data_IF_859448374487
#
_entry.id   IF_859448374487
#
_cell.length_a   1.000
_cell.length_b   1.000
_cell.length_c   1.000
_cell.angle_alpha   90.00
_cell.angle_beta   90.00
_cell.angle_gamma   90.00
#
_symmetry.space_group_name_H-M   'P 1'
#
loop_
_entity.id
_entity.type
_entity.pdbx_description
1 polymer ?
#
# COMPACT_ATOMS: atom_id res chain seq x y z
N UNK A 1 -25.98 23.55 -56.50
CA UNK A 1 -25.63 23.03 -54.64
C UNK A 1 -24.99 21.85 -54.69
N UNK A 2 -24.06 21.98 -53.69
CA UNK A 2 -23.42 20.73 -53.42
C UNK A 2 -24.07 19.66 -52.29
N UNK A 3 -24.91 18.13 -52.62
CA UNK A 3 -25.04 17.25 -52.07
C UNK A 3 -23.42 16.34 -51.64
N UNK A 4 -23.09 16.74 -50.38
CA UNK A 4 -22.16 15.80 -49.29
C UNK A 4 -22.19 14.35 -49.95
N UNK A 5 -21.46 13.40 -48.93
CA UNK A 5 -21.40 12.06 -48.39
C UNK A 5 -22.56 10.97 -49.98
N UNK A 6 -22.21 11.53 -50.95
CA UNK A 6 -22.95 10.97 -51.80
C UNK A 6 -24.26 10.90 -52.25
N UNK A 7 -24.94 12.14 -51.83
CA UNK A 7 -26.28 12.69 -51.65
C UNK A 7 -26.41 13.01 -53.37
N UNK A 8 -27.67 12.54 -53.52
CA UNK A 8 -28.39 12.76 -55.31
C UNK A 8 -28.75 13.89 -55.42
N UNK A 9 -28.91 14.77 -55.99
CA UNK A 9 -28.99 16.45 -56.15
C UNK A 9 -30.30 16.05 -57.59
N UNK A 10 -31.83 16.70 -56.60
CA UNK A 10 -32.86 16.55 -57.23
C UNK A 10 -33.70 17.66 -57.27
N UNK A 11 -34.73 18.44 -57.95
CA UNK A 11 -35.75 18.64 -58.18
C UNK A 11 -36.99 18.29 -57.46
N UNK A 12 -37.64 18.84 -56.54
CA UNK A 12 -39.25 18.79 -55.97
C UNK A 12 -40.19 18.92 -56.32
N UNK A 13 -41.00 18.97 -56.33
CA UNK A 13 -42.41 19.17 -56.51
C UNK A 13 -42.92 20.88 -56.88
N UNK A 14 -41.59 21.45 -56.57
CA UNK A 14 -41.98 23.19 -56.56
C UNK A 14 -40.69 23.30 -57.69
N UNK A 15 -39.94 22.71 -58.38
CA UNK A 15 -38.68 22.83 -58.87
C UNK A 15 -37.70 23.64 -58.40
N UNK A 16 -37.11 23.47 -56.99
CA UNK A 16 -36.51 23.55 -56.19
C UNK A 16 -35.36 22.98 -55.70
N UNK A 17 -33.87 23.04 -56.30
CA UNK A 17 -32.81 21.87 -56.15
C UNK A 17 -32.81 21.81 -54.40
N UNK A 18 -33.31 19.78 -54.26
CA UNK A 18 -33.28 19.41 -52.74
C UNK A 18 -31.81 18.44 -53.64
N UNK A 19 -31.20 18.04 -51.82
CA UNK A 19 -30.79 16.47 -51.73
C UNK A 19 -31.18 15.57 -51.33
N UNK A 20 -31.18 14.34 -52.21
CA UNK A 20 -31.98 12.99 -51.33
C UNK A 20 -30.63 12.52 -51.06
N UNK A 21 -30.80 12.15 -49.50
CA UNK A 21 -29.49 11.48 -48.50
C UNK A 21 -29.38 9.98 -48.96
N UNK A 22 -28.16 9.81 -49.03
CA UNK A 22 -28.07 8.43 -48.67
C UNK A 22 -28.42 7.64 -47.35
N UNK A 23 -28.22 6.36 -47.20
CA UNK A 23 -28.52 5.91 -46.00
C UNK A 23 -27.69 6.23 -44.74
N UNK A 24 -27.78 6.53 -43.43
CA UNK A 24 -27.51 7.44 -42.27
C UNK A 24 -26.61 8.55 -42.45
N UNK A 25 -27.26 9.62 -43.69
CA UNK A 25 -26.96 10.55 -43.95
C UNK A 25 -28.06 11.86 -43.66
N UNK A 26 -28.53 13.31 -43.17
CA UNK A 26 -29.38 13.94 -43.08
C UNK A 26 -28.61 15.90 -43.40
N UNK A 27 -29.71 16.52 -43.41
CA UNK A 27 -29.33 17.82 -43.64
C UNK A 27 -29.60 18.37 -45.28
N UNK A 28 -29.50 19.70 -44.89
CA UNK A 28 -30.27 20.07 -46.55
C UNK A 28 -28.91 20.01 -47.51
N UNK A 29 -28.04 19.22 -46.79
CA UNK A 29 -26.77 18.96 -48.34
C UNK A 29 -26.17 17.60 -47.75
N UNK A 30 -27.05 16.81 -47.18
CA UNK A 30 -26.40 15.60 -46.57
C UNK A 30 -25.31 15.67 -45.99
N UNK A 31 -24.86 16.33 -45.11
CA UNK A 31 -23.84 16.92 -44.25
C UNK A 31 -23.89 16.30 -43.00
N UNK A 32 -24.72 15.62 -42.13
CA UNK A 32 -24.98 15.15 -41.30
C UNK A 32 -24.95 13.65 -41.33
N UNK A 33 -23.68 12.93 -40.68
CA UNK A 33 -23.99 11.87 -40.21
C UNK A 33 -24.76 11.42 -38.96
N UNK A 34 -25.88 10.52 -39.26
CA UNK A 34 -26.74 10.12 -38.29
C UNK A 34 -26.22 9.05 -37.34
N UNK A 35 -25.13 8.15 -37.90
CA UNK A 35 -24.77 7.16 -37.17
C UNK A 35 -24.58 7.61 -35.69
N UNK A 36 -24.86 6.77 -34.94
CA UNK A 36 -24.72 7.10 -33.22
C UNK A 36 -22.95 7.11 -33.15
N UNK A 37 -22.48 6.71 -33.99
CA UNK A 37 -20.82 6.68 -33.03
C UNK A 37 -20.60 8.75 -33.62
N UNK A 38 -20.95 9.07 -34.85
CA UNK A 38 -20.60 10.07 -35.56
C UNK A 38 -20.31 11.22 -34.54
N UNK A 39 -20.82 11.23 -33.07
CA UNK A 39 -20.19 12.48 -32.47
C UNK A 39 -19.40 11.61 -31.32
N UNK A 40 -18.75 10.98 -31.61
CA UNK A 40 -17.54 10.58 -31.24
C UNK A 40 -17.98 10.19 -29.75
N UNK A 41 -18.92 9.37 -29.35
CA UNK A 41 -19.36 9.41 -27.34
C UNK A 41 -18.32 8.81 -26.80
N UNK A 42 -17.67 7.90 -26.99
CA UNK A 42 -16.93 7.16 -26.40
C UNK A 42 -15.69 8.09 -26.18
N UNK A 43 -15.61 8.24 -24.75
CA UNK A 43 -14.20 9.14 -24.14
C UNK A 43 -13.14 8.16 -23.92
N UNK A 44 -12.01 8.79 -23.50
CA UNK A 44 -10.61 7.79 -23.00
C UNK A 44 -10.27 6.98 -24.19
N UNK A 45 -10.21 7.29 -25.68
CA UNK A 45 -10.01 6.67 -26.66
C UNK A 45 -10.48 5.03 -26.39
N UNK A 46 -12.07 4.92 -25.69
CA UNK A 46 -12.69 3.77 -26.05
C UNK A 46 -13.24 3.69 -27.74
N UNK A 47 -13.73 2.43 -27.63
CA UNK A 47 -14.12 1.96 -29.06
C UNK A 47 -15.30 2.22 -29.29
N UNK A 48 -16.03 2.71 -30.14
CA UNK A 48 -17.38 2.96 -30.81
C UNK A 48 -17.62 2.03 -31.92
N UNK A 49 -18.95 1.06 -31.17
CA UNK A 49 -19.66 0.50 -32.00
C UNK A 49 -21.24 1.14 -32.48
N UNK A 50 -21.60 1.25 -33.50
CA UNK A 50 -22.68 1.42 -33.97
C UNK A 50 -23.61 0.17 -34.18
N UNK A 51 -25.12 0.26 -33.41
CA UNK A 51 -25.84 -0.55 -33.57
C UNK A 51 -27.42 0.22 -33.94
N UNK A 52 -27.11 -0.39 -35.92
CA UNK A 52 -28.02 0.29 -36.86
C UNK A 52 -29.61 -0.36 -36.66
N UNK A 53 -29.69 -1.49 -35.55
CA UNK A 53 -31.14 -1.99 -35.46
C UNK A 53 -32.06 -0.98 -34.64
N UNK A 54 -31.39 -0.34 -33.69
CA UNK A 54 -32.07 0.61 -32.43
C UNK A 54 -31.63 1.33 -32.83
N UNK A 55 -30.42 1.96 -33.55
CA UNK A 55 -30.19 3.53 -33.79
C UNK A 55 -29.66 3.80 -32.61
N UNK A 56 -29.03 3.01 -31.86
CA UNK A 56 -27.85 3.12 -30.74
C UNK A 56 -26.44 2.73 -31.11
N UNK A 57 -25.46 3.17 -30.02
CA UNK A 57 -24.27 2.64 -29.86
C UNK A 57 -23.79 2.00 -28.72
N UNK A 58 -23.09 1.49 -28.93
CA UNK A 58 -21.73 0.86 -27.61
C UNK A 58 -20.47 1.45 -27.23
N UNK A 59 -19.35 1.50 -26.72
CA UNK A 59 -18.71 1.83 -26.22
C UNK A 59 -18.09 0.84 -25.39
N UNK A 60 -16.82 0.22 -26.03
CA UNK A 60 -15.74 -0.81 -25.94
C UNK A 60 -14.86 0.15 -24.80
N UNK A 61 -14.88 -0.16 -23.89
CA UNK A 61 -13.64 1.20 -22.87
C UNK A 61 -12.54 -0.02 -22.77
N UNK A 62 -11.78 -1.08 -22.74
CA UNK A 62 -10.90 -2.09 -23.64
C UNK A 62 -10.05 -1.00 -24.22
N UNK A 63 -9.05 -0.50 -24.65
CA UNK A 63 -7.92 -0.91 -25.26
C UNK A 63 -6.82 -1.97 -25.39
N UNK A 64 -6.98 -2.08 -27.35
CA UNK A 64 -6.65 -3.85 -27.72
C UNK A 64 -5.39 -4.01 -26.94
N UNK A 65 -4.50 -3.58 -26.60
CA UNK A 65 -3.30 -3.41 -25.92
C UNK A 65 -3.27 -3.08 -24.39
N UNK A 66 -3.90 -2.07 -24.03
CA UNK A 66 -3.72 -2.09 -22.81
C UNK A 66 -5.30 -1.76 -21.80
N UNK A 67 -4.57 -1.85 -20.45
CA UNK A 67 -6.29 -2.44 -19.28
C UNK A 67 -7.09 -1.41 -19.44
N UNK A 68 -8.52 -2.18 -19.08
CA UNK A 68 -9.73 -1.14 -18.80
C UNK A 68 -8.97 -0.18 -17.37
N UNK A 69 -8.84 0.95 -17.60
CA UNK A 69 -8.51 1.73 -17.33
C UNK A 69 -10.13 2.71 -16.78
N UNK A 70 -10.66 2.83 -17.66
CA UNK A 70 -12.22 3.20 -17.53
C UNK A 70 -13.60 2.67 -18.02
N UNK A 71 -14.74 2.97 -17.40
CA UNK A 71 -16.03 2.51 -17.23
C UNK A 71 -16.83 3.27 -17.26
N UNK A 72 -18.13 3.04 -17.57
CA UNK A 72 -19.15 3.85 -17.44
C UNK A 72 -19.89 3.36 -19.36
N UNK A 73 -20.99 4.54 -19.61
CA UNK A 73 -21.81 3.95 -20.77
C UNK A 73 -20.76 4.83 -22.08
N UNK A 74 -20.17 6.13 -21.77
CA UNK A 74 -19.07 6.59 -22.35
C UNK A 74 -17.71 6.74 -22.32
N UNK A 75 -17.53 5.24 -21.00
CA UNK A 75 -15.95 5.60 -20.73
C UNK A 75 -15.36 6.34 -19.90
N UNK A 76 -16.67 7.14 -19.61
CA UNK A 76 -16.02 8.60 -18.33
C UNK A 76 -15.48 8.40 -17.53
N UNK A 77 -15.82 7.65 -16.44
CA UNK A 77 -15.35 6.80 -15.21
C UNK A 77 -14.16 6.40 -14.97
N UNK A 78 -13.07 6.83 -14.64
CA UNK A 78 -11.56 5.59 -14.42
C UNK A 78 -11.62 4.78 -13.21
N UNK A 79 -11.32 3.69 -13.52
CA UNK A 79 -10.99 2.82 -12.50
C UNK A 79 -10.11 2.65 -11.41
N UNK A 80 -10.87 3.37 -10.15
CA UNK A 80 -9.68 3.54 -9.19
C UNK A 80 -9.43 1.80 -8.30
N UNK A 81 -8.69 1.23 -8.81
CA UNK A 81 -7.92 -0.07 -8.55
C UNK A 81 -7.60 -0.15 -7.14
N UNK A 82 -7.07 0.67 -6.17
CA UNK A 82 -7.02 1.36 -4.90
C UNK A 82 -8.16 1.53 -4.38
N UNK A 83 -9.37 1.80 -5.01
CA UNK A 83 -10.28 2.04 -4.01
C UNK A 83 -11.38 1.24 -2.71
N UNK A 84 -10.82 -0.07 -2.82
CA UNK A 84 -10.80 -0.67 -1.72
C UNK A 84 -9.67 -1.74 -0.79
N UNK A 85 -8.41 -1.39 -1.87
CA UNK A 85 -7.40 -2.07 -0.97
C UNK A 85 -6.99 -1.23 -0.14
N UNK A 86 -6.69 -1.78 1.23
CA UNK A 86 -6.05 -1.33 2.62
C UNK A 86 -4.81 -2.31 2.64
N UNK A 87 -3.92 -1.54 2.54
CA UNK A 87 -2.19 -2.35 2.29
C UNK A 87 -1.78 -1.88 4.33
N UNK A 88 -2.76 -2.50 5.04
CA UNK A 88 -2.40 -2.15 6.50
C UNK A 88 -2.46 -1.05 6.93
N UNK A 89 -2.62 -0.10 6.35
CA UNK A 89 -1.93 1.50 6.68
C UNK A 89 -0.56 1.79 7.22
N UNK A 90 0.14 0.27 6.47
CA UNK A 90 1.75 0.60 6.42
C UNK A 90 2.46 0.50 5.42
N UNK A 91 1.62 0.98 4.38
CA UNK A 91 2.26 1.33 2.78
C UNK A 91 1.44 2.96 2.13
N UNK A 92 1.47 2.70 0.70
CA UNK A 92 0.28 2.86 0.08
C UNK A 92 -0.13 2.19 -1.12
N UNK A 93 -0.99 2.42 -1.62
CA UNK A 93 -1.45 1.09 -2.56
C UNK A 93 -1.21 2.11 -4.00
N UNK A 94 -0.92 1.48 -5.17
CA UNK A 94 -0.58 1.81 -6.31
C UNK A 94 -1.19 0.81 -7.50
N UNK A 95 -0.78 1.62 -9.03
CA UNK A 95 -1.99 0.78 -9.74
C UNK A 95 -0.60 0.05 -10.80
N UNK A 96 -0.73 -1.15 -10.89
CA UNK A 96 -0.12 -1.98 -11.59
C UNK A 96 -0.89 -2.20 -12.98
N UNK A 97 0.05 -2.56 -13.92
CA UNK A 97 -1.11 -2.61 -15.64
C UNK A 97 -2.45 -3.50 -15.21
N UNK A 98 -2.61 -4.62 -14.38
CA UNK A 98 -3.69 -5.37 -14.34
C UNK A 98 -4.25 -5.37 -12.86
N UNK A 99 -3.47 -4.88 -11.45
CA UNK A 99 -3.64 -5.53 -10.27
C UNK A 99 -3.03 -4.08 -9.38
N UNK A 100 -3.96 -3.68 -8.61
CA UNK A 100 -3.69 -2.70 -7.28
C UNK A 100 -2.25 -3.72 -6.43
N UNK A 101 -1.12 -2.88 -6.12
CA UNK A 101 -0.30 -3.48 -5.14
C UNK A 101 0.08 -2.30 -4.10
N UNK A 102 0.37 -3.20 -3.20
CA UNK A 102 1.13 -2.33 -1.63
C UNK A 102 2.61 -1.62 -2.24
N UNK A 103 2.88 -0.46 -1.89
CA UNK A 103 4.11 -0.35 -1.16
C UNK A 103 4.36 0.29 0.12
N UNK A 104 5.25 -0.57 0.71
CA UNK A 104 5.32 -1.21 2.26
C UNK A 104 6.58 0.70 2.11
N UNK A 105 6.02 1.10 3.73
CA UNK A 105 6.44 1.93 4.27
C UNK A 105 7.86 1.02 5.07
N UNK A 106 8.71 2.11 5.42
CA UNK A 106 10.27 1.84 5.72
C UNK A 106 9.77 0.55 7.52
N UNK A 107 10.18 -0.66 7.27
CA UNK A 107 9.84 -1.60 8.31
C UNK A 107 9.40 -2.54 7.97
N UNK A 108 8.00 -2.81 7.02
CA UNK A 108 7.28 -3.85 6.80
C UNK A 108 7.08 -4.12 5.55
N UNK A 109 6.37 -5.22 5.26
CA UNK A 109 6.80 -6.34 4.42
C UNK A 109 5.59 -6.67 3.99
N UNK A 110 5.49 -7.64 2.89
CA UNK A 110 4.61 -8.49 2.66
C UNK A 110 3.21 -7.73 1.33
N UNK A 111 2.46 -8.59 0.68
CA UNK A 111 1.35 -8.16 -0.05
C UNK A 111 0.53 -7.12 0.17
N UNK A 112 0.34 -7.03 1.57
CA UNK A 112 -0.54 -6.14 2.12
C UNK A 112 0.17 -4.83 3.10
N UNK A 113 1.35 -5.14 3.29
CA UNK A 113 2.45 -4.48 4.49
C UNK A 113 1.95 -5.56 5.77
N UNK A 114 1.14 -6.22 6.32
CA UNK A 114 1.20 -7.04 7.29
C UNK A 114 2.27 -7.55 8.02
N UNK A 115 3.13 -7.24 7.34
CA UNK A 115 4.61 -8.31 7.87
C UNK A 115 4.89 -7.16 8.42
N UNK A 116 6.25 -7.53 9.95
CA UNK A 116 7.39 -6.59 9.83
C UNK A 116 8.49 -7.17 8.93
N UNK A 117 9.37 -6.08 8.68
CA UNK A 117 10.53 -6.04 7.60
C UNK A 117 12.00 -6.83 8.89
N UNK A 118 12.30 -7.76 8.22
CA UNK A 118 13.28 -8.26 8.51
C UNK A 118 14.72 -7.41 9.56
N UNK A 119 14.82 -6.28 9.11
CA UNK A 119 15.09 -5.18 9.91
C UNK A 119 14.67 -5.01 10.96
N UNK A 120 13.60 -4.67 11.09
CA UNK A 120 12.71 -4.06 12.40
C UNK A 120 12.92 -5.54 13.47
N UNK A 121 12.71 -6.61 12.68
CA UNK A 121 12.67 -8.27 13.87
C UNK A 121 14.17 -8.13 14.39
N UNK A 122 14.86 -8.04 13.30
CA UNK A 122 16.74 -7.76 13.90
C UNK A 122 17.02 -6.71 14.87
N UNK A 123 16.71 -5.33 14.10
CA UNK A 123 16.64 -4.68 15.64
C UNK A 123 15.84 -4.48 16.90
N UNK A 124 15.01 -4.91 17.32
CA UNK A 124 14.33 -5.75 18.31
C UNK A 124 14.83 -7.03 18.64
N UNK A 125 15.40 -7.34 18.17
CA UNK A 125 16.24 -8.69 18.48
C UNK A 125 17.16 -8.45 19.24
N UNK A 126 18.01 -7.24 18.44
CA UNK A 126 19.64 -6.40 19.55
C UNK A 126 18.92 -5.57 20.35
N UNK A 127 17.74 -4.86 20.64
CA UNK A 127 17.47 -4.22 21.66
C UNK A 127 17.02 -4.73 22.60
N UNK A 128 16.02 -6.40 22.68
CA UNK A 128 15.94 -7.53 23.49
C UNK A 128 16.96 -8.15 24.14
N UNK A 129 17.62 -8.47 23.35
CA UNK A 129 19.35 -9.45 24.24
C UNK A 129 20.05 -8.35 24.92
N UNK A 130 19.94 -6.99 24.50
CA UNK A 130 21.05 -6.00 24.89
C UNK A 130 20.18 -5.32 26.50
N UNK A 131 19.14 -5.57 26.57
CA UNK A 131 18.51 -5.71 27.79
C UNK A 131 18.56 -6.50 28.75
N UNK A 132 18.35 -7.73 28.13
CA UNK A 132 18.73 -8.60 28.70
C UNK A 132 19.73 -8.99 29.60
N UNK A 133 21.13 -8.64 28.73
CA UNK A 133 22.53 -9.06 28.87
C UNK A 133 22.69 -7.90 30.27
N UNK A 134 22.02 -6.61 29.61
CA UNK A 134 22.15 -5.49 31.16
C UNK A 134 21.42 -5.83 32.40
N UNK A 135 20.33 -6.98 32.35
CA UNK A 135 19.63 -7.65 34.06
C UNK A 135 20.99 -7.84 34.17
N UNK A 136 21.40 -9.24 33.33
CA UNK A 136 22.01 -10.61 34.24
C UNK A 136 23.71 -9.90 34.85
N UNK A 137 24.22 -8.86 33.50
CA UNK A 137 25.27 -7.78 34.46
C UNK A 137 24.79 -7.23 35.86
N UNK A 138 23.60 -6.42 36.00
CA UNK A 138 23.10 -5.89 37.56
C UNK A 138 23.55 -6.78 38.26
N UNK A 139 22.68 -8.33 38.29
CA UNK A 139 22.24 -9.18 38.97
C UNK A 139 23.32 -9.83 38.97
N UNK A 140 24.64 -10.15 38.47
CA UNK A 140 25.84 -11.11 38.69
C UNK A 140 26.81 -9.84 39.82
N UNK A 141 26.55 -8.55 39.45
CA UNK A 141 27.42 -7.51 39.76
C UNK A 141 26.90 -7.31 41.55
N UNK A 142 25.63 -7.11 41.83
CA UNK A 142 24.58 -7.19 42.98
C UNK A 142 25.46 -8.64 43.59
N UNK A 143 24.94 -9.75 42.76
CA UNK A 143 25.28 -10.82 43.40
C UNK A 143 26.76 -11.07 44.36
N UNK A 144 28.10 -10.57 43.36
CA UNK A 144 29.03 -10.50 44.16
C UNK A 144 29.35 -9.67 45.24
N UNK A 145 28.50 -8.05 45.26
CA UNK A 145 28.73 -7.16 46.38
C UNK A 145 28.10 -8.12 47.75
N UNK A 146 27.30 -8.49 47.64
CA UNK A 146 26.81 -9.39 48.67
C UNK A 146 27.52 -10.72 49.19
N UNK A 147 27.72 -11.55 48.20
CA UNK A 147 28.94 -12.31 48.65
C UNK A 147 30.71 -11.67 49.48
N UNK A 148 30.88 -10.60 49.09
CA UNK A 148 31.88 -9.51 49.32
C UNK A 148 31.47 -9.35 50.43
N UNK A 149 30.44 -8.95 50.59
CA UNK A 149 30.00 -8.20 52.01
C UNK A 149 29.46 -9.46 53.16
N UNK A 150 29.15 -10.38 52.42
CA UNK A 150 29.34 -12.03 53.53
C UNK A 150 30.61 -12.04 54.41
N UNK A 151 31.75 -12.04 53.22
CA UNK A 151 32.77 -12.40 53.41
C UNK A 151 33.72 -11.75 54.42
N UNK A 152 33.16 -10.20 54.20
CA UNK A 152 33.79 -9.34 55.34
C UNK A 152 33.16 -9.43 56.51
N UNK A 153 32.15 -9.60 56.38
CA UNK A 153 31.24 -9.86 57.78
C UNK A 153 31.98 -10.90 58.37
N UNK A 154 31.93 -12.26 57.84
CA UNK A 154 32.53 -13.34 58.36
C UNK A 154 34.08 -13.86 59.07
N UNK A 155 34.90 -12.70 58.05
CA UNK A 155 36.37 -12.14 58.44
C UNK A 155 36.28 -11.35 59.89
N UNK A 156 35.43 -9.96 60.07
CA UNK A 156 35.48 -9.66 61.10
C UNK A 156 34.97 -10.63 62.28
N UNK A 157 33.98 -11.43 62.21
CA UNK A 157 33.60 -12.02 63.52
C UNK A 157 34.65 -13.31 63.73
N UNK A 158 35.72 -13.51 63.09
CA UNK A 158 36.92 -14.83 63.48
C UNK A 158 37.91 -13.91 63.87
N UNK A 159 38.03 -12.56 63.52
CA UNK A 159 39.24 -11.32 64.52
C UNK A 159 38.23 -11.12 65.83
N UNK A 160 37.60 -10.88 65.88
CA UNK A 160 37.01 -10.70 66.85
C UNK A 160 36.79 -11.74 67.97
N UNK A 161 36.56 -13.44 67.17
CA UNK A 161 37.21 -14.35 67.99
C UNK A 161 38.09 -14.75 68.25
N UNK A 162 39.00 -14.50 67.62
CA UNK A 162 40.91 -14.31 67.63
C UNK A 162 41.53 -13.55 69.02
N UNK A 163 40.81 -12.57 69.16
CA UNK A 163 41.13 -11.30 69.66
C UNK A 163 40.50 -12.09 71.71
N UNK A 164 39.28 -12.36 71.36
CA UNK A 164 38.50 -13.07 72.67
C UNK A 164 39.73 -13.70 73.00
N UNK A 165 39.63 -15.02 72.03
CA UNK A 165 40.68 -16.06 72.87
C UNK A 165 41.84 -15.84 73.27
N UNK A 166 42.39 -14.81 72.78
CA UNK A 166 43.87 -14.29 73.51
C UNK A 166 43.95 -13.40 74.53
N UNK A 167 42.83 -12.94 74.83
CA UNK A 167 42.56 -12.34 75.73
C UNK A 167 41.89 -13.24 77.24
N UNK A 168 41.34 -14.83 76.55
CA UNK A 168 40.94 -15.58 77.70
C UNK A 168 42.40 -16.30 78.08
N UNK A 169 43.44 -16.64 77.40
CA UNK A 169 44.29 -17.15 77.43
C UNK A 169 45.70 -16.47 78.30
N UNK A 170 45.49 -15.12 78.29
CA UNK A 170 46.20 -14.31 79.71
C UNK A 170 45.68 -13.65 80.79
N UNK A 171 44.86 -14.52 81.19
CA UNK A 171 44.76 -14.98 82.42
C UNK A 171 46.12 -14.97 83.91
N UNK A 172 46.20 -13.51 84.23
CA UNK A 172 47.66 -13.88 85.12
C UNK A 172 47.24 -14.88 86.47
N UNK A 173 48.25 -15.54 86.15
CA UNK A 173 48.43 -16.67 87.50
C UNK A 173 48.91 -15.88 88.49
N UNK A 174 47.87 -15.70 89.27
CA UNK A 174 48.49 -14.83 90.65
C UNK A 174 49.34 -15.65 91.62
N UNK A 175 50.49 -15.55 91.27
CA UNK A 175 51.68 -16.67 92.09
C UNK A 175 51.27 -15.89 93.88
N UNK A 176 50.66 -16.41 94.91
CA UNK A 176 51.03 -16.21 96.11
C UNK A 176 51.18 -17.45 97.08
#
# INVERSE_FOLDING_TARGET
>A
MNCSNNGNCILDQNSKYVCECQKNYAGSNCQINTLPCASYPCRNNGSCLDNLLNKTYSCECSLKNETLLFYGQNCENKIDVCANETCSNRGYCYDTKDEAKCKCFTYYSGDKCEEKSKELKAIEAVITTSAIIAIITICLTYGMIVINDLLNIFCRKKEKKSIYIKQKSFKPIYVN
#
